data_IF_224754296059
#
_entry.id   IF_224754296059
#
_cell.length_a   1.000
_cell.length_b   1.000
_cell.length_c   1.000
_cell.angle_alpha   90.00
_cell.angle_beta   90.00
_cell.angle_gamma   90.00
#
_symmetry.space_group_name_H-M   'P 1'
#
loop_
_entity.id
_entity.type
_entity.pdbx_description
1 polymer ?
#
# COMPACT_ATOMS: atom_id res chain seq x y z
N UNK A 1 2.85 -14.93 9.93
CA UNK A 1 2.33 -15.20 11.22
C UNK A 1 1.35 -13.70 11.74
N UNK A 2 0.00 -13.81 12.18
CA UNK A 2 -0.90 -12.17 12.33
C UNK A 2 -0.80 -11.86 13.76
N UNK A 3 -0.16 -10.84 13.58
CA UNK A 3 0.19 -10.01 15.33
C UNK A 3 -0.81 -10.30 15.99
N UNK A 4 -2.00 -10.01 15.54
CA UNK A 4 -2.85 -9.49 16.56
C UNK A 4 -3.98 -10.97 16.79
N UNK A 5 -3.56 -12.16 16.12
CA UNK A 5 -4.02 -13.28 16.49
C UNK A 5 -3.26 -14.45 17.62
N UNK A 6 -1.75 -13.57 18.27
CA UNK A 6 -0.75 -14.00 18.76
C UNK A 6 -1.26 -13.41 20.31
N UNK A 7 -1.74 -14.33 21.10
CA UNK A 7 -2.02 -13.63 22.58
C UNK A 7 -0.72 -12.97 23.26
N UNK A 8 0.39 -13.42 22.97
CA UNK A 8 1.42 -13.09 23.97
C UNK A 8 2.01 -11.72 23.01
N UNK A 9 2.22 -11.73 21.84
CA UNK A 9 2.50 -10.11 20.97
C UNK A 9 1.41 -8.97 21.79
N UNK A 10 0.08 -9.47 21.68
CA UNK A 10 -1.10 -8.35 21.68
C UNK A 10 -0.85 -8.65 23.22
N UNK A 11 -0.52 -9.09 24.28
CA UNK A 11 -0.77 -8.84 25.85
C UNK A 11 1.26 -7.60 25.98
N UNK A 12 1.85 -8.36 24.95
CA UNK A 12 2.96 -7.23 25.13
C UNK A 12 3.17 -5.75 24.85
N UNK A 13 2.26 -5.81 23.56
CA UNK A 13 1.84 -5.04 22.87
C UNK A 13 1.17 -3.48 23.45
N UNK A 14 0.61 -4.10 24.70
CA UNK A 14 -0.91 -3.27 25.67
C UNK A 14 0.04 -3.37 27.23
N UNK A 15 1.13 -4.43 27.24
CA UNK A 15 1.80 -3.40 28.63
C UNK A 15 2.94 -3.11 28.40
N UNK A 16 3.93 -3.60 27.43
CA UNK A 16 5.11 -3.19 27.75
C UNK A 16 5.69 -2.27 25.99
N UNK A 17 4.52 -0.98 26.12
CA UNK A 17 4.56 -0.60 24.54
C UNK A 17 6.11 0.02 24.54
N UNK A 18 6.85 0.83 25.54
CA UNK A 18 8.09 1.10 25.51
C UNK A 18 9.07 0.66 24.70
N UNK A 19 9.20 -0.62 24.91
CA UNK A 19 9.99 -1.93 24.64
C UNK A 19 9.41 -1.95 23.11
N UNK A 20 8.40 -2.40 23.11
CA UNK A 20 7.67 -3.64 21.69
C UNK A 20 7.23 -2.34 20.32
N UNK A 21 6.65 -1.62 20.90
CA UNK A 21 6.66 -0.14 19.81
C UNK A 21 7.11 0.65 19.46
N UNK A 22 8.61 0.34 19.92
CA UNK A 22 10.02 1.11 19.47
C UNK A 22 10.76 0.02 18.27
N UNK A 23 10.25 -1.27 18.62
CA UNK A 23 10.72 -2.50 17.90
C UNK A 23 10.05 -2.64 16.93
N UNK A 24 8.23 -2.44 16.79
CA UNK A 24 7.24 -2.78 15.64
C UNK A 24 7.23 -1.52 14.73
N UNK A 25 7.68 -0.50 15.30
CA UNK A 25 8.08 0.75 14.55
C UNK A 25 8.92 1.25 13.84
N UNK A 26 10.34 0.05 14.04
CA UNK A 26 11.77 0.25 13.37
C UNK A 26 12.18 1.70 13.91
N UNK A 27 11.63 2.08 15.23
CA UNK A 27 12.54 3.23 16.09
C UNK A 27 13.33 3.10 16.53
N UNK A 28 15.00 3.73 16.65
CA UNK A 28 15.80 3.20 16.90
C UNK A 28 16.69 4.80 17.47
N UNK A 29 17.67 5.24 17.80
CA UNK A 29 18.59 6.23 18.15
C UNK A 29 19.30 7.22 16.27
N UNK A 30 18.99 6.01 15.35
CA UNK A 30 19.34 6.55 14.46
C UNK A 30 18.31 6.98 13.59
N UNK A 31 17.12 6.84 14.21
CA UNK A 31 15.31 7.12 13.57
C UNK A 31 15.38 8.20 14.50
N UNK A 32 15.53 8.83 15.52
CA UNK A 32 15.07 9.87 15.89
C UNK A 32 15.85 10.01 17.45
N UNK A 33 15.84 10.94 18.45
CA UNK A 33 16.48 11.52 19.40
C UNK A 33 16.27 10.85 20.39
N UNK A 34 14.95 10.25 20.88
CA UNK A 34 13.78 9.80 21.88
C UNK A 34 12.49 8.84 21.29
N UNK A 35 13.29 7.28 20.60
CA UNK A 35 12.11 6.59 19.99
C UNK A 35 11.10 6.07 20.66
N UNK A 36 11.32 6.03 22.36
CA UNK A 36 10.02 5.76 23.23
C UNK A 36 8.78 6.81 23.48
N UNK A 37 9.69 8.13 23.40
CA UNK A 37 8.42 9.18 22.42
C UNK A 37 7.78 9.43 21.71
N UNK A 38 8.74 9.22 20.55
CA UNK A 38 7.88 9.59 19.19
C UNK A 38 6.69 7.86 19.10
N UNK A 39 7.50 6.78 19.27
CA UNK A 39 6.34 5.68 19.53
C UNK A 39 5.31 5.81 19.94
N UNK A 40 5.02 6.24 21.40
CA UNK A 40 4.12 7.02 22.45
C UNK A 40 3.18 7.82 21.12
N UNK A 41 3.80 8.52 21.01
CA UNK A 41 2.99 9.89 19.86
C UNK A 41 2.11 8.78 18.73
N UNK A 42 2.74 8.16 18.05
CA UNK A 42 1.80 7.07 17.28
C UNK A 42 1.23 6.38 17.56
N UNK A 43 1.47 6.01 18.41
CA UNK A 43 0.33 5.29 19.32
C UNK A 43 -0.70 5.97 19.55
N UNK A 44 -0.80 7.40 20.25
CA UNK A 44 -1.93 7.92 20.96
C UNK A 44 -2.42 8.30 19.51
N UNK A 45 -2.11 8.75 18.60
CA UNK A 45 -2.94 9.38 17.69
C UNK A 45 -3.45 7.96 16.84
N UNK A 46 -2.83 6.88 16.54
CA UNK A 46 -4.03 5.91 16.00
C UNK A 46 -4.91 5.38 17.10
N UNK A 47 -4.36 4.93 18.29
CA UNK A 47 -4.92 4.10 18.96
C UNK A 47 -5.97 4.95 20.06
N UNK A 48 -5.83 6.21 20.04
CA UNK A 48 -6.80 6.98 21.04
C UNK A 48 -6.99 5.93 22.19
N UNK A 49 -6.14 5.79 22.96
CA UNK A 49 -6.00 4.87 23.93
C UNK A 49 -6.69 3.78 24.27
N UNK A 50 -6.69 2.97 23.01
CA UNK A 50 -7.77 1.79 22.68
C UNK A 50 -6.49 0.68 22.93
N UNK A 51 -6.49 -0.30 23.36
CA UNK A 51 -6.12 -1.68 23.83
C UNK A 51 -5.84 -2.12 22.00
N UNK A 52 -4.44 -2.50 21.53
CA UNK A 52 -4.28 -3.41 20.65
C UNK A 52 -4.86 -4.91 20.88
N UNK A 53 -5.83 -5.05 19.53
CA UNK A 53 -7.00 -6.76 19.83
C UNK A 53 -7.46 -6.46 18.46
N UNK A 54 -8.50 -7.58 18.34
CA UNK A 54 -9.29 -7.90 17.38
C UNK A 54 -10.54 -6.24 16.78
N UNK A 55 -11.12 -5.35 17.78
CA UNK A 55 -11.93 -4.23 17.58
C UNK A 55 -10.57 -3.17 17.47
N UNK A 56 -9.13 -3.37 17.47
CA UNK A 56 -8.66 -1.93 16.98
C UNK A 56 -7.71 -2.44 15.73
N UNK A 57 -7.68 -3.58 15.20
CA UNK A 57 -7.14 -3.88 13.92
C UNK A 57 -7.26 -2.88 12.65
N UNK A 58 -8.29 -2.24 12.92
CA UNK A 58 -8.62 -1.39 11.31
C UNK A 58 -7.35 -0.28 11.71
N UNK A 59 -7.15 0.51 13.29
CA UNK A 59 -6.27 1.58 13.56
C UNK A 59 -4.84 0.76 13.74
N UNK A 60 -4.86 -0.23 13.79
CA UNK A 60 -3.58 -0.96 13.75
C UNK A 60 -2.78 -1.01 12.77
N UNK A 61 -3.28 -1.78 11.40
CA UNK A 61 -3.31 -1.63 10.11
C UNK A 61 -2.87 -0.11 9.48
N UNK A 62 -3.77 0.88 9.68
CA UNK A 62 -3.69 1.79 9.47
C UNK A 62 -2.10 2.62 9.84
N UNK A 63 -1.97 2.41 11.20
CA UNK A 63 -1.13 2.99 11.52
C UNK A 63 0.66 2.35 10.90
N UNK A 64 0.23 0.84 10.53
CA UNK A 64 1.41 0.37 10.11
C UNK A 64 1.54 0.65 8.25
N UNK A 65 0.29 0.48 8.09
CA UNK A 65 0.29 0.83 6.54
C UNK A 65 0.93 2.53 6.45
N UNK A 66 0.83 3.14 7.50
CA UNK A 66 1.23 5.09 7.22
C UNK A 66 2.71 5.11 7.23
N UNK A 67 3.47 4.16 7.99
CA UNK A 67 4.53 4.27 8.59
C UNK A 67 5.36 3.43 7.68
N UNK A 68 5.01 2.71 7.15
CA UNK A 68 6.01 2.00 6.55
C UNK A 68 5.71 1.78 5.11
N UNK A 69 4.39 2.07 4.68
CA UNK A 69 4.43 2.59 2.92
C UNK A 69 3.84 4.07 2.30
N UNK A 70 2.85 4.67 3.08
CA UNK A 70 2.34 5.49 2.91
C UNK A 70 3.49 6.90 3.20
N UNK A 71 3.24 7.56 4.62
CA UNK A 71 4.33 8.13 4.78
C UNK A 71 6.04 8.15 3.53
N UNK A 72 6.54 6.63 3.71
CA UNK A 72 7.74 6.89 2.79
C UNK A 72 8.26 7.19 1.46
N UNK A 73 6.45 6.98 1.16
CA UNK A 73 6.38 6.86 -0.40
C UNK A 73 5.94 8.14 -0.54
N UNK A 74 5.52 9.55 0.30
CA UNK A 74 5.22 11.21 0.05
C UNK A 74 6.17 11.72 0.06
N UNK A 75 7.51 11.25 1.41
CA UNK A 75 8.25 11.84 1.64
C UNK A 75 9.70 11.22 0.38
N UNK A 76 9.90 10.34 -0.87
CA UNK A 76 10.50 10.15 -1.30
C UNK A 76 10.22 10.87 -2.94
N UNK A 77 8.55 11.12 -3.21
CA UNK A 77 8.24 11.97 -3.84
C UNK A 77 8.70 13.04 -3.88
N UNK A 78 8.46 13.52 -2.77
CA UNK A 78 8.70 15.02 -2.31
C UNK A 78 10.34 15.26 -2.93
N UNK A 79 10.97 15.05 -1.94
CA UNK A 79 12.73 14.60 -2.34
C UNK A 79 13.04 14.24 -3.33
N UNK A 80 12.53 13.31 -4.41
CA UNK A 80 12.59 13.17 -5.87
C UNK A 80 12.33 14.18 -6.80
N UNK A 81 11.32 15.12 -6.52
CA UNK A 81 10.94 16.07 -7.05
C UNK A 81 11.95 17.43 -7.08
N UNK A 82 12.25 17.30 -5.64
CA UNK A 82 13.39 18.09 -5.25
C UNK A 82 14.64 18.17 -6.29
N UNK A 83 15.06 17.13 -6.15
CA UNK A 83 16.34 16.59 -6.75
C UNK A 83 16.39 17.10 -8.13
N UNK A 84 15.04 16.83 -8.64
CA UNK A 84 14.75 16.92 -10.02
C UNK A 84 14.49 18.44 -10.67
N UNK A 85 14.38 19.60 -9.89
CA UNK A 85 14.18 20.46 -9.92
C UNK A 85 14.54 21.17 -11.02
N UNK A 86 14.03 21.73 -12.13
CA UNK A 86 14.32 22.12 -13.37
C UNK A 86 14.62 21.63 -14.28
N UNK A 87 14.46 20.09 -14.35
CA UNK A 87 14.33 18.85 -14.95
C UNK A 87 12.89 18.45 -16.11
N UNK A 88 12.41 18.50 -16.80
CA UNK A 88 11.12 18.49 -17.45
C UNK A 88 10.90 16.51 -17.18
N UNK A 89 10.89 16.13 -15.68
CA UNK A 89 10.66 14.64 -15.69
C UNK A 89 9.58 14.76 -15.09
N UNK A 90 8.33 14.17 -14.96
CA UNK A 90 7.31 14.20 -14.50
C UNK A 90 7.43 12.40 -13.15
N UNK A 91 7.01 13.22 -11.75
CA UNK A 91 6.48 11.83 -10.69
C UNK A 91 4.90 11.50 -11.21
N UNK A 92 5.02 10.23 -11.45
CA UNK A 92 3.51 9.88 -11.23
C UNK A 92 3.13 8.58 -10.08
N UNK A 93 2.27 9.00 -9.27
CA UNK A 93 1.60 8.34 -8.18
C UNK A 93 0.41 7.42 -8.24
N UNK A 94 -0.05 6.51 -7.68
CA UNK A 94 -0.83 5.49 -7.85
C UNK A 94 -1.23 5.14 -6.06
N UNK A 95 -2.44 4.97 -5.97
CA UNK A 95 -2.99 4.19 -4.92
C UNK A 95 -4.36 2.62 -5.24
N UNK A 96 -3.67 1.92 -5.08
CA UNK A 96 -4.57 1.02 -5.01
C UNK A 96 -5.59 0.52 -4.16
N UNK A 97 -7.13 1.11 -4.74
CA UNK A 97 -8.60 0.65 -3.97
C UNK A 97 -9.22 -0.27 -4.36
N UNK A 98 -8.97 -0.73 -5.50
CA UNK A 98 -9.97 -2.05 -5.62
C UNK A 98 -9.17 -3.75 -5.10
N UNK A 99 -10.00 -3.85 -4.30
CA UNK A 99 -9.83 -5.10 -3.60
C UNK A 99 -10.52 -6.00 -4.59
N UNK A 100 -9.95 -7.24 -5.27
CA UNK A 100 -10.33 -8.53 -5.62
C UNK A 100 -10.89 -9.31 -4.93
N UNK A 101 -11.40 -10.56 -5.37
CA UNK A 101 -12.17 -11.68 -4.58
C UNK A 101 -11.03 -12.45 -3.55
N UNK A 102 -9.54 -11.94 -4.00
CA UNK A 102 -8.28 -12.96 -3.48
C UNK A 102 -7.67 -11.95 -2.90
N UNK A 103 -6.48 -11.96 -2.30
CA UNK A 103 -5.59 -11.73 -2.09
C UNK A 103 -3.98 -12.26 -2.19
N UNK A 104 -3.17 -11.87 -2.58
CA UNK A 104 -1.38 -12.68 -3.16
C UNK A 104 -1.65 -13.34 -1.79
N UNK A 105 -1.35 -12.85 -0.32
CA UNK A 105 -1.38 -13.40 1.26
C UNK A 105 -1.81 -15.03 0.58
N UNK A 106 -3.12 -14.80 0.15
CA UNK A 106 -4.51 -16.11 0.37
C UNK A 106 -3.57 -17.32 -0.11
N UNK A 107 -2.61 -16.84 -1.28
CA UNK A 107 -2.18 -17.78 -2.68
C UNK A 107 -0.67 -18.25 -1.48
N UNK A 108 0.18 -17.31 -1.23
CA UNK A 108 1.13 -17.71 -0.75
C UNK A 108 0.92 -18.89 0.83
N UNK A 109 -0.28 -18.26 1.19
CA UNK A 109 -0.41 -19.36 2.71
C UNK A 109 -1.01 -20.71 1.73
N UNK A 110 -1.57 -20.78 1.03
CA UNK A 110 -2.25 -22.40 -0.06
C UNK A 110 -0.76 -23.03 0.24
N UNK A 111 0.26 -22.53 -0.45
CA UNK A 111 1.37 -22.90 -1.08
C UNK A 111 1.80 -23.53 0.63
N UNK A 112 2.26 -22.69 1.35
CA UNK A 112 2.94 -23.34 2.34
C UNK A 112 2.27 -24.07 3.14
N UNK A 113 0.92 -24.60 3.35
CA UNK A 113 -0.29 -25.20 3.88
C UNK A 113 -0.31 -26.38 2.94
N UNK A 114 0.04 -26.89 1.57
CA UNK A 114 0.13 -27.79 1.11
C UNK A 114 1.41 -28.72 1.09
N UNK A 115 2.78 -27.75 1.29
CA UNK A 115 3.87 -28.15 1.73
C UNK A 115 3.90 -28.91 3.09
N UNK A 116 3.13 -28.41 4.11
CA UNK A 116 2.89 -29.05 5.43
C UNK A 116 2.10 -30.03 6.01
N UNK A 117 1.28 -30.39 4.98
CA UNK A 117 -0.23 -31.63 5.24
C UNK A 117 -0.20 -32.11 3.85
N UNK A 118 0.61 -33.84 3.92
CA UNK A 118 -0.24 -34.44 2.69
C UNK A 118 -1.45 -35.34 2.96
N UNK A 119 -2.35 -34.05 3.62
CA UNK A 119 -3.54 -34.37 3.65
C UNK A 119 -4.64 -33.40 2.34
N UNK A 120 -5.42 -34.10 1.76
CA UNK A 120 -5.69 -32.97 0.46
C UNK A 120 -6.74 -32.46 0.98
N UNK A 121 -7.22 -32.06 2.26
CA UNK A 121 -7.83 -31.00 2.70
C UNK A 121 -7.75 -29.40 3.08
N UNK A 122 -6.54 -29.51 2.97
CA UNK A 122 -5.71 -28.26 2.52
C UNK A 122 -6.05 -27.48 1.75
N UNK A 123 -5.99 -28.69 0.50
CA UNK A 123 -6.28 -28.21 -1.07
C UNK A 123 -7.48 -27.33 -1.47
N UNK A 124 -8.25 -27.10 -0.64
CA UNK A 124 -9.83 -26.33 -0.64
C UNK A 124 -9.99 -25.40 0.41
N UNK A 125 -8.58 -24.88 0.76
CA UNK A 125 -8.90 -23.61 1.42
C UNK A 125 -9.45 -23.35 2.69
N UNK A 126 -9.62 -24.85 3.62
CA UNK A 126 -10.30 -24.21 4.96
C UNK A 126 -10.00 -24.43 6.31
N UNK A 127 -9.02 -23.67 6.06
CA UNK A 127 -7.78 -23.74 7.45
C UNK A 127 -7.88 -22.64 8.34
N UNK A 128 -8.28 -21.37 7.00
CA UNK A 128 -8.24 -19.99 7.53
C UNK A 128 -9.90 -19.01 7.46
N UNK A 129 -10.51 -19.09 8.35
CA UNK A 129 -11.82 -18.82 8.50
C UNK A 129 -11.47 -16.93 7.33
N UNK A 130 -10.14 -15.93 7.73
CA UNK A 130 -10.12 -15.00 6.72
C UNK A 130 -9.92 -15.14 5.44
N UNK A 131 -10.16 -16.25 4.90
CA UNK A 131 -9.62 -16.22 3.44
C UNK A 131 -10.80 -17.52 3.01
N UNK A 132 -11.89 -17.56 3.56
CA UNK A 132 -13.23 -17.75 3.40
C UNK A 132 -14.27 -16.28 2.52
N UNK A 133 -13.79 -15.62 2.95
CA UNK A 133 -14.56 -14.39 2.39
C UNK A 133 -15.08 -14.17 1.30
N UNK A 134 -15.66 -14.26 0.33
CA UNK A 134 -16.88 -14.16 -0.47
C UNK A 134 -16.72 -13.01 -1.67
N UNK A 135 -16.89 -11.67 -0.58
CA UNK A 135 -17.03 -10.48 -1.23
C UNK A 135 -15.39 -9.64 -1.70
N UNK A 136 -14.85 -9.32 -0.61
CA UNK A 136 -13.59 -9.08 -0.69
C UNK A 136 -12.22 -10.20 -0.06
N UNK A 137 -11.36 -10.25 -0.73
CA UNK A 137 -9.57 -10.80 0.12
C UNK A 137 -9.70 -11.28 0.99
N UNK A 138 -10.37 -10.50 2.38
CA UNK A 138 -10.23 -11.24 3.66
C UNK A 138 -10.88 -9.85 4.41
N UNK A 139 -12.13 -9.19 3.95
CA UNK A 139 -12.38 -8.23 5.02
C UNK A 139 -11.81 -6.60 5.22
N UNK A 140 -10.70 -6.82 4.85
CA UNK A 140 -10.09 -5.84 5.23
C UNK A 140 -9.34 -4.52 4.14
N UNK A 141 -10.10 -5.12 3.13
CA UNK A 141 -9.34 -4.32 1.42
C UNK A 141 -8.22 -4.39 1.26
N UNK A 142 -7.24 -3.72 0.31
CA UNK A 142 -6.55 -4.21 -0.42
C UNK A 142 -5.17 -4.59 0.26
N UNK A 143 -4.41 -6.04 0.06
CA UNK A 143 -3.28 -6.06 1.02
C UNK A 143 -1.95 -5.96 0.44
N UNK A 144 -0.69 -5.92 0.86
CA UNK A 144 0.31 -5.77 0.12
C UNK A 144 0.50 -7.49 -0.25
N UNK A 145 1.15 -6.71 -2.32
CA UNK A 145 1.38 -7.61 -2.97
C UNK A 145 0.17 -7.93 -4.09
N UNK A 146 -1.23 -7.09 -3.74
CA UNK A 146 -2.65 -7.49 -4.21
C UNK A 146 -2.13 -7.14 -6.06
N UNK A 147 -1.71 -5.93 -5.73
CA UNK A 147 -1.40 -5.30 -7.04
C UNK A 147 -0.51 -6.22 -8.38
N UNK A 148 0.02 -7.00 -7.58
CA UNK A 148 0.95 -7.72 -8.43
C UNK A 148 -0.20 -8.98 -9.40
N UNK A 149 -1.08 -9.09 -8.81
CA UNK A 149 -2.05 -9.97 -9.31
C UNK A 149 -2.93 -9.51 -10.57
N UNK A 150 -2.74 -8.08 -10.61
CA UNK A 150 -2.88 -7.29 -11.73
C UNK A 150 -1.95 -7.00 -12.60
N UNK A 151 -0.47 -7.16 -12.72
CA UNK A 151 0.13 -6.44 -13.54
C UNK A 151 0.87 -8.03 -14.00
N UNK A 152 0.80 -9.73 -13.12
CA UNK A 152 1.88 -10.68 -13.47
C UNK A 152 0.80 -11.98 -14.02
N UNK A 153 -0.10 -12.13 -14.89
CA UNK A 153 -1.48 -12.73 -15.69
C UNK A 153 0.06 -13.86 -15.28
N UNK A 154 -0.14 -15.26 -14.48
CA UNK A 154 0.73 -16.29 -14.61
C UNK A 154 -0.18 -17.61 -14.98
N UNK A 155 0.34 -18.56 -15.74
CA UNK A 155 0.02 -19.66 -16.48
C UNK A 155 -0.53 -20.89 -14.82
N UNK A 156 0.77 -20.40 -14.14
CA UNK A 156 0.46 -21.17 -13.02
C UNK A 156 -0.98 -20.68 -11.84
N UNK A 157 -1.18 -19.86 -11.78
CA UNK A 157 -2.28 -19.20 -11.41
C UNK A 157 -3.55 -19.03 -12.27
N UNK A 158 -3.46 -19.88 -13.67
CA UNK A 158 -4.52 -19.73 -14.34
C UNK A 158 -6.23 -20.09 -13.88
N UNK A 159 -6.23 -20.90 -13.14
CA UNK A 159 -7.24 -21.28 -12.20
C UNK A 159 -7.81 -20.51 -11.49
N UNK A 160 -6.63 -19.46 -10.53
CA UNK A 160 -6.94 -18.31 -9.69
C UNK A 160 -7.43 -17.62 -10.37
N UNK A 161 -6.51 -16.99 -11.41
CA UNK A 161 -7.14 -15.98 -12.37
C UNK A 161 -8.48 -15.68 -13.11
N UNK A 162 -9.02 -17.52 -13.43
CA UNK A 162 -10.34 -17.19 -13.87
C UNK A 162 -11.31 -16.98 -12.70
N UNK A 163 -10.92 -17.51 -11.33
CA UNK A 163 -12.24 -16.92 -10.02
C UNK A 163 -12.37 -15.52 -9.99
N UNK A 164 -10.80 -14.75 -10.26
CA UNK A 164 -10.52 -13.00 -9.56
C UNK A 164 -10.92 -12.60 -10.76
N UNK A 165 -10.74 -12.77 -11.94
CA UNK A 165 -10.85 -11.92 -13.57
C UNK A 165 -12.20 -12.72 -13.91
N UNK A 166 -13.02 -13.31 -13.43
CA UNK A 166 -14.49 -13.38 -13.59
C UNK A 166 -15.79 -12.51 -13.53
N UNK A 167 -15.07 -11.53 -12.94
CA UNK A 167 -15.92 -9.94 -13.25
C UNK A 167 -15.15 -8.96 -13.91
N UNK A 168 -16.08 -8.75 -15.18
CA UNK A 168 -15.54 -7.19 -16.02
C UNK A 168 -14.79 -6.05 -15.06
N UNK A 169 -15.24 -5.61 -13.68
CA UNK A 169 -14.28 -5.08 -12.93
C UNK A 169 -12.67 -5.21 -12.50
N UNK A 170 -12.52 -6.60 -12.35
CA UNK A 170 -10.92 -7.21 -12.24
C UNK A 170 -10.39 -6.98 -13.30
N UNK A 171 -10.71 -7.55 -14.45
CA UNK A 171 -10.23 -7.37 -15.36
C UNK A 171 -10.16 -5.82 -16.56
N UNK A 172 -11.03 -5.07 -15.72
CA UNK A 172 -10.55 -4.00 -16.53
C UNK A 172 -9.81 -3.21 -15.85
N UNK A 173 -9.47 -3.50 -14.32
CA UNK A 173 -7.91 -2.77 -13.78
C UNK A 173 -7.06 -3.44 -14.22
N UNK A 174 -6.72 -5.09 -14.10
CA UNK A 174 -5.70 -5.64 -14.69
C UNK A 174 -5.19 -4.96 -16.18
N UNK A 175 -6.13 -4.58 -17.17
CA UNK A 175 -5.96 -4.12 -18.46
C UNK A 175 -5.30 -2.72 -18.34
N UNK A 176 -5.90 -1.93 -17.48
CA UNK A 176 -5.12 -0.61 -17.27
C UNK A 176 -3.97 -0.24 -16.68
N UNK A 177 -4.20 -1.32 -15.66
CA UNK A 177 -2.66 -1.10 -15.30
C UNK A 177 -1.41 -1.71 -16.05
N UNK A 178 -1.98 -2.66 -16.88
CA UNK A 178 -0.87 -3.28 -17.64
C UNK A 178 -0.26 -2.12 -18.41
N UNK A 179 -1.83 -1.83 -18.88
CA UNK A 179 -1.31 -0.15 -20.11
C UNK A 179 -0.43 1.05 -19.75
N UNK A 180 -1.02 1.26 -18.48
CA UNK A 180 0.00 2.58 -17.89
C UNK A 180 0.87 2.27 -17.76
N UNK A 181 1.57 1.29 -16.86
CA UNK A 181 2.91 0.42 -16.88
C UNK A 181 3.40 0.45 -18.25
N UNK A 182 3.12 -0.38 -19.07
CA UNK A 182 3.33 -0.51 -20.50
C UNK A 182 4.32 0.74 -21.19
N UNK A 183 3.23 1.65 -20.91
CA UNK A 183 3.08 3.59 -21.51
C UNK A 183 4.17 4.12 -20.93
N UNK A 184 4.40 4.11 -19.33
CA UNK A 184 5.45 4.63 -18.76
C UNK A 184 6.82 3.97 -19.15
N UNK A 185 6.72 2.99 -19.50
CA UNK A 185 8.19 1.77 -19.76
C UNK A 185 8.64 2.69 -21.43
N UNK A 186 8.02 2.57 -22.10
CA UNK A 186 8.26 3.07 -23.56
C UNK A 186 8.55 4.70 -23.62
N UNK A 187 7.82 5.26 -23.11
CA UNK A 187 8.04 7.12 -23.08
C UNK A 187 7.79 7.90 -22.08
N UNK A 188 7.82 7.47 -20.32
CA UNK A 188 7.64 7.93 -18.97
C UNK A 188 6.61 8.61 -19.03
N UNK A 189 5.43 8.54 -19.90
CA UNK A 189 4.30 8.64 -19.46
C UNK A 189 3.42 8.00 -19.37
N UNK A 190 2.53 7.46 -18.75
CA UNK A 190 1.59 6.73 -18.51
C UNK A 190 0.04 6.68 -19.23
N UNK A 191 0.03 7.80 -19.53
CA UNK A 191 -1.16 8.26 -20.23
C UNK A 191 -0.74 9.13 -21.39
N UNK A 192 0.50 8.53 -22.51
CA UNK A 192 0.21 9.88 -23.51
C UNK A 192 -0.69 10.01 -24.57
N UNK A 193 0.09 11.49 -24.56
CA UNK A 193 -1.60 12.04 -25.81
C UNK A 193 -1.02 11.29 -27.31
N UNK A 194 -2.25 11.03 -28.33
CA UNK A 194 -1.96 10.37 -29.17
C UNK A 194 -2.38 11.39 -30.48
N UNK A 195 -1.59 11.16 -31.30
CA UNK A 195 -1.80 11.86 -32.98
C UNK A 195 -3.55 11.94 -33.43
N UNK A 196 -3.81 12.79 -33.42
CA UNK A 196 -5.84 12.59 -33.96
C UNK A 196 -6.64 12.11 -33.10
N UNK A 197 -6.53 12.44 -31.60
CA UNK A 197 -6.93 12.63 -30.19
C UNK A 197 -7.23 14.08 -30.04
N UNK A 198 -8.81 14.33 -29.88
CA UNK A 198 -8.57 15.40 -29.26
C UNK A 198 -7.82 15.73 -28.01
N UNK A 199 -7.43 16.98 -27.77
CA UNK A 199 -6.42 17.12 -26.57
C UNK A 199 -7.48 17.17 -24.61
N UNK A 200 -8.77 17.08 -25.02
CA UNK A 200 -9.75 16.64 -23.70
C UNK A 200 -10.32 15.69 -23.64
N UNK A 201 -10.11 14.55 -24.73
CA UNK A 201 -10.64 13.32 -24.19
C UNK A 201 -9.11 11.75 -24.09
N UNK A 202 -8.64 11.64 -23.54
CA UNK A 202 -7.46 10.56 -23.07
C UNK A 202 -7.98 9.20 -24.25
N UNK A 203 -7.12 9.10 -24.87
CA UNK A 203 -7.00 7.85 -25.92
C UNK A 203 -7.03 6.84 -24.69
N UNK A 204 -6.35 6.90 -23.61
CA UNK A 204 -6.54 5.72 -22.63
C UNK A 204 -7.69 5.06 -21.85
N UNK A 205 -8.70 6.16 -21.92
CA UNK A 205 -10.49 6.09 -20.74
C UNK A 205 -9.74 6.56 -19.37
N UNK A 206 -8.65 7.37 -19.55
CA UNK A 206 -8.42 7.78 -17.65
C UNK A 206 -7.17 8.89 -18.26
N UNK A 207 -6.85 10.11 -17.20
CA UNK A 207 -5.74 11.27 -17.04
C UNK A 207 -5.27 10.23 -16.01
N UNK A 208 -3.53 9.58 -16.00
CA UNK A 208 -2.91 9.92 -14.83
C UNK A 208 -1.82 11.17 -14.56
N UNK A 209 -2.43 12.06 -14.16
CA UNK A 209 -1.73 13.40 -13.65
C UNK A 209 -0.55 12.75 -12.98
N UNK A 210 0.32 13.83 -13.60
CA UNK A 210 1.76 13.94 -12.86
C UNK A 210 1.69 14.74 -11.82
N UNK A 211 2.32 14.46 -10.87
CA UNK A 211 2.74 15.15 -9.42
C UNK A 211 3.33 16.06 -9.58
N UNK A 212 2.81 17.40 -9.67
CA UNK A 212 2.96 19.14 -9.47
C UNK A 212 3.14 19.47 -7.89
N UNK A 213 4.40 19.86 -7.53
CA UNK A 213 4.52 20.74 -6.18
C UNK A 213 3.43 21.81 -6.15
N UNK A 214 3.04 21.44 -4.97
CA UNK A 214 1.69 22.16 -4.55
C UNK A 214 0.29 21.29 -5.25
N UNK A 215 0.20 20.29 -5.75
CA UNK A 215 -0.52 19.70 -6.59
C UNK A 215 -0.40 17.99 -6.04
N UNK A 216 -0.80 17.46 -4.80
CA UNK A 216 -0.83 16.23 -4.62
C UNK A 216 -1.83 15.19 -5.68
N UNK A 217 -1.40 15.51 -6.76
CA UNK A 217 -2.30 14.21 -7.14
C UNK A 217 -1.91 12.59 -7.53
N UNK A 218 -2.79 11.61 -7.62
CA UNK A 218 -2.35 10.20 -7.35
C UNK A 218 -3.65 9.67 -8.59
N UNK A 219 -3.34 8.65 -9.52
CA UNK A 219 -4.32 7.83 -10.01
C UNK A 219 -4.51 6.75 -8.89
N UNK A 220 -6.29 7.14 -8.59
CA UNK A 220 -7.33 5.88 -7.92
C UNK A 220 -7.03 5.01 -8.93
N UNK A 221 -6.78 3.61 -8.14
CA UNK A 221 -6.74 2.53 -9.36
C UNK A 221 -7.61 1.90 -8.77
N UNK A 222 -9.04 1.77 -9.45
CA UNK A 222 -10.17 1.12 -9.09
C UNK A 222 -11.17 0.74 -10.86
N UNK A 223 -12.06 0.52 -10.93
CA UNK A 223 -12.78 0.42 -12.26
C UNK A 223 -12.88 1.38 -13.12
N UNK A 224 -12.87 2.67 -12.16
CA UNK A 224 -13.10 4.53 -12.72
C UNK A 224 -11.63 4.67 -12.96
N UNK A 225 -10.41 4.46 -12.59
CA UNK A 225 -9.03 4.76 -12.89
C UNK A 225 -9.20 6.29 -13.09
N UNK A 226 -9.44 6.98 -11.80
CA UNK A 226 -9.44 8.41 -12.14
C UNK A 226 -8.89 8.85 -11.26
N UNK A 227 -7.92 10.34 -11.47
CA UNK A 227 -6.74 10.50 -11.11
C UNK A 227 -7.52 11.76 -9.82
N UNK A 228 -7.03 11.50 -8.65
CA UNK A 228 -7.78 12.22 -7.36
C UNK A 228 -6.59 13.60 -7.49
N UNK A 229 -8.14 14.72 -7.35
CA UNK A 229 -7.25 15.79 -6.77
C UNK A 229 -6.86 16.61 -5.45
N UNK A 230 -7.90 15.60 -4.77
CA UNK A 230 -7.54 15.57 -3.07
C UNK A 230 -6.03 15.41 -2.63
N UNK A 231 -5.35 15.71 -1.93
CA UNK A 231 -4.25 14.63 -1.43
C UNK A 231 -4.84 13.53 -0.72
N UNK A 232 -4.11 12.32 -1.12
CA UNK A 232 -3.93 11.26 0.08
C UNK A 232 -3.38 11.10 1.40
N UNK A 233 -4.41 10.99 2.51
CA UNK A 233 -3.93 10.70 3.63
C UNK A 233 -3.62 12.31 4.09
N UNK A 234 -3.89 13.27 3.77
CA UNK A 234 -3.40 14.71 4.25
C UNK A 234 -3.20 15.05 5.79
N UNK A 235 -4.06 14.75 6.41
CA UNK A 235 -3.87 14.75 8.02
C UNK A 235 -3.39 13.53 8.71
N UNK A 236 -3.13 12.62 8.15
CA UNK A 236 -2.07 11.40 8.69
C UNK A 236 -0.84 12.03 8.29
N UNK A 237 -0.42 12.31 7.09
CA UNK A 237 0.71 12.38 6.52
C UNK A 237 1.76 13.82 7.16
N UNK A 238 0.46 14.94 7.55
CA UNK A 238 0.81 16.16 8.42
C UNK A 238 1.15 15.74 9.77
N UNK A 239 0.24 14.52 10.27
CA UNK A 239 0.70 14.45 11.73
C UNK A 239 2.24 13.74 11.40
N UNK A 240 2.75 12.81 10.65
CA UNK A 240 4.11 12.13 10.39
C UNK A 240 5.07 13.33 10.37
N UNK A 241 4.80 14.09 9.51
CA UNK A 241 5.69 15.74 9.28
C UNK A 241 5.93 16.41 10.65
N UNK A 242 4.85 16.16 11.39
CA UNK A 242 5.34 16.79 12.81
C UNK A 242 6.47 15.77 14.04
N UNK A 243 6.69 14.79 13.53
CA UNK A 243 6.73 13.85 14.61
C UNK A 243 8.75 14.50 14.20
N UNK A 244 9.40 14.45 15.64
CA UNK A 244 10.82 14.80 15.46
C UNK A 244 11.74 13.86 14.68
N UNK A 245 11.65 13.09 13.75
CA UNK A 245 12.13 11.74 12.94
C UNK A 245 13.32 12.83 12.68
N UNK A 246 14.47 11.69 12.26
CA UNK A 246 15.46 12.50 11.52
C UNK A 246 15.16 13.02 10.22
N UNK A 247 14.80 12.35 9.59
CA UNK A 247 14.07 12.34 7.92
C UNK A 247 12.92 13.65 8.14
N UNK A 248 12.39 14.27 9.04
CA UNK A 248 12.08 14.98 9.05
C UNK A 248 12.44 16.62 9.27
N UNK A 249 13.69 16.39 9.50
CA UNK A 249 14.80 17.62 10.16
C UNK A 249 15.90 18.17 8.49
N UNK A 250 15.97 17.46 7.82
CA UNK A 250 16.67 17.91 6.50
C UNK A 250 16.16 18.05 5.36
N UNK A 251 15.06 19.10 5.00
CA UNK A 251 14.91 19.34 3.49
C UNK A 251 15.78 19.28 2.51
N UNK A 252 17.18 19.15 2.68
CA UNK A 252 18.77 19.61 1.91
C UNK A 252 19.43 18.28 1.73
N UNK A 253 19.24 17.36 2.54
CA UNK A 253 19.89 16.28 2.97
C UNK A 253 19.50 15.13 2.09
N UNK A 254 19.43 14.43 1.22
CA UNK A 254 19.26 13.00 0.40
C UNK A 254 20.05 12.57 1.32
N UNK A 255 19.78 11.83 2.54
CA UNK A 255 20.60 10.38 2.87
C UNK A 255 20.72 9.23 2.17
N UNK A 256 21.75 8.51 1.23
CA UNK A 256 21.54 7.49 0.56
C UNK A 256 21.97 6.69 1.57
N UNK A 257 20.07 5.76 2.16
CA UNK A 257 20.53 4.66 2.86
C UNK A 257 20.70 3.41 2.63
N UNK A 258 21.94 3.13 1.83
CA UNK A 258 22.37 1.85 1.29
C UNK A 258 22.41 0.71 2.53
#
# INVERSE_FOLDING_TARGET
QDILKDSTLVHQLNTDWDKYGTILLHLSKHSCKDPVVVSRQIRDYYMKGQKFGDSSSKQFVEMMTDRFFVYPTDRAMKDHRLAQKGDNIFCYRYVLEYCGRKSFLDILHQEASAVSTGDGRAAFGLSNPRFQNTRDAHGWGVGFMDELLFLFPSPKLKLLYKQMMDSDAASAVSTHMIMFWTNFIKGGDPTPILDGYPDDISPWGAWWEPYYPGYDYYLRIDPSMFSQEEPYKEEQRKFWDSLPLYENKAANVIRDEL
#
